data_IF_683092400682
#
_entry.id   IF_683092400682
#
_cell.length_a   1.000
_cell.length_b   1.000
_cell.length_c   1.000
_cell.angle_alpha   90.00
_cell.angle_beta   90.00
_cell.angle_gamma   90.00
#
_symmetry.space_group_name_H-M   'P 1'
#
loop_
_entity.id
_entity.type
_entity.pdbx_description
1 polymer ?
#
# COMPACT_ATOMS: atom_id res chain seq x y z
N UNK A 1 5.47 10.28 15.81
CA UNK A 1 5.40 11.47 14.75
C UNK A 1 5.93 12.59 15.63
N UNK A 2 7.26 12.36 16.21
CA UNK A 2 7.67 13.77 17.03
C UNK A 2 8.41 14.87 15.78
N UNK A 3 8.22 14.29 14.44
CA UNK A 3 8.90 14.80 13.37
C UNK A 3 8.32 16.22 12.62
N UNK A 4 6.48 15.55 12.63
CA UNK A 4 5.47 16.72 12.43
C UNK A 4 5.34 17.82 13.33
N UNK A 5 5.47 17.23 15.10
CA UNK A 5 5.35 18.34 15.84
C UNK A 5 6.93 19.45 15.83
N UNK A 6 7.53 18.57 15.32
CA UNK A 6 9.01 19.89 15.60
C UNK A 6 9.10 20.15 13.88
N UNK A 7 8.42 20.05 12.97
CA UNK A 7 7.73 20.86 11.97
C UNK A 7 6.81 21.57 11.93
N UNK A 8 6.11 21.71 12.87
CA UNK A 8 4.73 22.82 12.97
C UNK A 8 4.76 23.11 14.41
N UNK A 9 5.14 24.30 14.84
CA UNK A 9 5.34 24.59 16.21
C UNK A 9 4.03 25.04 16.94
N UNK A 10 3.02 25.14 15.76
CA UNK A 10 1.74 25.46 16.51
C UNK A 10 0.95 23.96 16.78
N UNK A 11 1.40 23.14 16.52
CA UNK A 11 0.66 21.30 16.27
C UNK A 11 0.60 21.19 17.79
N UNK A 12 -0.71 21.34 17.94
CA UNK A 12 -0.98 20.05 19.14
C UNK A 12 -1.25 19.01 19.59
N UNK A 13 -0.16 17.79 20.28
CA UNK A 13 -0.73 17.02 20.34
C UNK A 13 -1.59 16.39 20.94
N UNK A 14 -2.66 15.51 20.54
CA UNK A 14 -3.75 14.97 20.92
C UNK A 14 -3.58 13.39 21.55
N UNK A 15 -4.07 12.92 22.46
CA UNK A 15 -4.71 11.09 22.70
C UNK A 15 -4.87 10.65 20.83
N UNK A 16 -4.49 8.96 21.04
CA UNK A 16 -5.07 8.70 20.03
C UNK A 16 -6.44 8.07 20.29
N UNK A 17 -6.73 8.74 19.39
CA UNK A 17 -8.78 8.37 18.75
C UNK A 17 -8.49 6.76 18.66
N UNK A 18 -10.01 5.78 19.55
CA UNK A 18 -9.92 4.63 19.29
C UNK A 18 -10.72 4.55 18.42
N UNK A 19 -10.74 3.47 17.61
CA UNK A 19 -10.74 3.13 16.21
C UNK A 19 -12.46 2.80 16.15
N UNK A 20 -13.04 2.37 16.86
CA UNK A 20 -14.71 2.36 16.91
C UNK A 20 -15.43 3.33 16.65
N UNK A 21 -14.71 4.75 17.49
CA UNK A 21 -15.47 6.30 17.40
C UNK A 21 -15.46 7.03 16.16
N UNK A 22 -16.41 7.55 15.85
CA UNK A 22 -16.74 8.35 14.51
C UNK A 22 -15.95 9.24 14.51
N UNK A 23 -15.15 9.43 12.68
CA UNK A 23 -14.48 10.99 12.78
C UNK A 23 -14.62 12.27 13.05
N UNK A 24 -16.07 12.29 13.38
CA UNK A 24 -16.74 13.80 13.36
C UNK A 24 -16.10 14.36 14.68
N UNK A 25 -16.16 13.46 15.56
CA UNK A 25 -16.04 13.64 17.09
C UNK A 25 -14.16 14.24 17.09
N UNK A 26 -13.71 14.19 15.76
CA UNK A 26 -12.30 15.09 15.67
C UNK A 26 -12.67 16.36 15.66
N UNK A 27 -13.67 16.92 15.17
CA UNK A 27 -13.90 18.41 15.02
C UNK A 27 -14.15 18.92 16.44
N UNK A 28 -15.47 18.30 17.40
CA UNK A 28 -15.20 18.62 18.75
C UNK A 28 -13.94 19.01 19.37
N UNK A 29 -13.05 18.17 19.46
CA UNK A 29 -11.47 18.02 19.93
C UNK A 29 -11.09 18.66 19.21
N UNK A 30 -10.81 19.84 17.89
CA UNK A 30 -10.37 20.53 17.47
C UNK A 30 -10.79 21.98 17.42
N UNK A 31 -12.24 21.70 18.29
CA UNK A 31 -12.93 23.27 18.88
C UNK A 31 -12.69 23.40 20.50
N UNK A 32 -12.53 22.61 20.97
CA UNK A 32 -12.01 22.66 22.57
C UNK A 32 -10.37 22.51 22.53
N UNK A 33 -9.66 22.37 21.79
CA UNK A 33 -8.34 22.78 21.36
C UNK A 33 -7.92 23.83 20.58
N UNK A 34 -8.94 24.75 20.29
CA UNK A 34 -8.78 26.19 19.69
C UNK A 34 -8.01 25.71 18.22
N UNK A 35 -8.55 24.81 17.62
CA UNK A 35 -7.62 24.72 16.42
C UNK A 35 -8.46 24.92 14.63
N UNK A 36 -7.70 25.88 14.00
CA UNK A 36 -7.77 26.02 12.71
C UNK A 36 -8.02 24.57 11.66
N UNK A 37 -6.70 24.07 11.94
CA UNK A 37 -6.49 23.02 11.31
C UNK A 37 -6.67 21.30 12.33
N UNK A 38 -6.87 20.27 11.32
CA UNK A 38 -6.22 18.82 12.29
C UNK A 38 -6.32 17.95 11.24
N UNK A 39 -4.61 17.33 11.17
CA UNK A 39 -4.27 16.32 10.67
C UNK A 39 -4.38 15.31 11.63
N UNK A 40 -5.21 14.08 11.19
CA UNK A 40 -5.63 12.73 11.48
C UNK A 40 -4.92 11.57 10.84
N UNK A 41 -3.72 10.65 11.38
CA UNK A 41 -3.13 9.54 11.22
C UNK A 41 -4.03 8.20 11.66
N UNK A 42 -4.62 7.31 10.42
CA UNK A 42 -4.74 6.08 10.48
C UNK A 42 -3.55 5.38 10.17
N UNK A 43 -3.64 4.34 10.74
CA UNK A 43 -2.66 2.95 10.33
C UNK A 43 -3.40 2.01 10.98
N UNK A 44 -3.49 0.94 9.42
CA UNK A 44 -4.22 -0.25 9.56
C UNK A 44 -3.35 -1.17 9.37
N UNK A 45 -2.37 -0.90 9.18
CA UNK A 45 -1.35 -2.71 9.56
C UNK A 45 -0.22 -2.07 9.70
N UNK A 46 0.36 -1.28 11.01
CA UNK A 46 1.69 -1.35 11.70
C UNK A 46 2.48 -0.73 10.32
N UNK A 47 2.34 0.24 9.38
CA UNK A 47 3.32 0.55 8.47
C UNK A 47 3.36 2.15 9.00
N UNK A 48 4.35 1.93 10.18
CA UNK A 48 5.12 3.29 10.73
C UNK A 48 5.40 4.33 9.79
N UNK A 49 4.75 5.44 10.14
CA UNK A 49 5.63 6.81 9.68
C UNK A 49 6.78 6.86 10.46
N UNK A 50 7.88 6.37 10.51
CA UNK A 50 8.86 6.82 11.67
C UNK A 50 10.27 6.75 11.11
N UNK A 51 11.09 7.78 10.68
CA UNK A 51 12.06 8.24 10.98
C UNK A 51 12.77 7.77 12.35
N UNK A 52 14.10 7.14 12.44
CA UNK A 52 14.55 6.85 13.91
C UNK A 52 14.43 7.60 14.85
N UNK A 53 14.06 7.49 16.13
CA UNK A 53 14.14 9.10 17.08
C UNK A 53 15.76 9.49 17.51
N UNK A 54 16.02 10.68 16.95
CA UNK A 54 17.45 10.52 16.97
C UNK A 54 18.58 10.56 15.87
N UNK A 55 17.44 10.14 14.85
CA UNK A 55 18.42 10.02 13.65
C UNK A 55 19.59 11.17 13.26
N UNK A 56 20.72 11.06 13.43
CA UNK A 56 21.89 12.15 13.24
C UNK A 56 22.15 13.52 12.47
N UNK A 57 20.91 13.19 11.67
CA UNK A 57 20.08 13.81 10.45
C UNK A 57 18.91 14.87 11.17
N UNK A 58 18.18 14.16 12.23
CA UNK A 58 16.72 14.95 12.75
C UNK A 58 17.69 15.82 13.73
N UNK A 59 17.89 17.37 13.57
CA UNK A 59 18.15 18.47 14.17
C UNK A 59 16.57 19.13 14.95
N UNK A 60 16.69 19.73 15.90
CA UNK A 60 15.52 20.51 16.11
C UNK A 60 16.29 21.73 16.18
N UNK A 61 16.69 22.59 15.00
CA UNK A 61 16.50 23.98 14.34
C UNK A 61 15.53 24.73 13.68
N UNK A 62 15.17 26.12 13.65
CA UNK A 62 15.05 26.32 12.60
C UNK A 62 15.52 26.97 11.20
N UNK A 63 15.10 26.49 10.53
CA UNK A 63 15.27 26.73 8.88
C UNK A 63 14.89 25.68 8.08
N UNK A 64 13.36 25.42 7.85
CA UNK A 64 13.02 24.21 6.98
C UNK A 64 12.53 24.91 5.54
N UNK A 65 12.87 24.34 4.62
CA UNK A 65 12.06 24.63 3.20
C UNK A 65 11.89 23.00 2.73
N UNK A 66 10.32 23.14 2.80
CA UNK A 66 9.38 22.24 2.13
C UNK A 66 9.45 22.43 0.22
N UNK A 67 9.87 21.22 -0.29
CA UNK A 67 9.59 21.30 -1.62
C UNK A 67 8.81 19.99 -2.12
N UNK A 68 7.33 20.39 -2.86
CA UNK A 68 6.72 19.43 -3.29
C UNK A 68 6.54 19.37 -4.94
N UNK A 69 6.81 18.35 -5.07
CA UNK A 69 6.47 17.96 -6.60
C UNK A 69 5.41 17.16 -7.00
N UNK A 70 4.96 17.57 -7.93
CA UNK A 70 4.14 16.56 -8.81
C UNK A 70 4.53 15.73 -10.22
N UNK A 71 4.51 14.67 -10.22
CA UNK A 71 5.09 13.43 -10.72
C UNK A 71 3.83 13.33 -11.79
N UNK A 72 4.18 12.91 -13.19
CA UNK A 72 3.14 12.94 -13.87
C UNK A 72 2.21 11.78 -13.78
N UNK A 73 2.47 11.02 -12.82
CA UNK A 73 2.09 10.05 -12.22
C UNK A 73 0.79 10.02 -11.31
N UNK A 74 0.19 11.63 -10.95
CA UNK A 74 -0.47 12.13 -10.37
C UNK A 74 0.59 12.15 -8.36
N UNK A 75 1.45 11.16 -8.42
CA UNK A 75 2.05 11.83 -6.53
C UNK A 75 2.51 13.10 -6.21
N UNK A 76 2.52 13.44 -5.51
CA UNK A 76 3.37 14.35 -4.46
C UNK A 76 4.10 13.90 -3.64
N UNK A 77 5.40 14.61 -4.20
CA UNK A 77 6.59 14.50 -3.33
C UNK A 77 7.04 15.12 -2.81
N UNK A 78 7.06 14.80 -1.13
CA UNK A 78 7.55 16.19 -0.22
C UNK A 78 8.64 15.84 0.43
N UNK A 79 9.46 16.37 0.49
CA UNK A 79 10.68 16.68 1.03
C UNK A 79 10.96 17.88 1.59
N UNK A 80 12.02 18.10 2.98
CA UNK A 80 11.96 18.79 3.99
C UNK A 80 13.43 19.09 3.82
N UNK A 81 14.10 19.44 3.51
CA UNK A 81 15.65 19.85 3.95
C UNK A 81 15.95 21.33 4.83
N UNK A 82 17.17 21.36 5.29
CA UNK A 82 17.67 22.21 6.74
C UNK A 82 18.56 23.15 5.14
N UNK A 83 18.61 24.21 6.06
CA UNK A 83 19.97 25.14 5.39
C UNK A 83 20.56 25.20 6.19
N UNK A 84 21.72 24.90 6.05
CA UNK A 84 23.53 24.80 6.63
C UNK A 84 24.00 26.59 7.22
N UNK A 85 23.92 26.93 8.09
CA UNK A 85 24.06 28.96 7.87
C UNK A 85 25.70 28.75 7.90
N UNK A 86 26.70 27.74 7.65
CA UNK A 86 28.03 28.29 6.96
C UNK A 86 28.46 28.18 5.50
N UNK A 87 27.18 27.50 4.72
CA UNK A 87 27.44 27.44 3.72
C UNK A 87 26.61 27.44 2.51
N UNK A 88 24.76 27.81 3.21
CA UNK A 88 24.26 27.90 2.53
C UNK A 88 23.19 26.87 1.86
N UNK A 89 23.95 25.89 2.22
CA UNK A 89 23.97 24.36 1.36
C UNK A 89 22.56 23.42 1.93
N UNK A 90 21.87 23.07 0.95
CA UNK A 90 20.64 22.26 1.43
C UNK A 90 20.54 20.63 2.23
N UNK A 91 20.36 20.70 3.31
CA UNK A 91 20.97 18.92 3.86
C UNK A 91 19.49 18.58 4.15
N UNK A 92 19.27 17.29 3.08
CA UNK A 92 18.14 16.45 3.71
C UNK A 92 17.64 16.05 4.94
N UNK A 93 16.63 16.28 5.77
CA UNK A 93 16.32 15.90 7.26
C UNK A 93 15.52 14.88 7.04
N UNK A 94 14.28 15.25 6.61
CA UNK A 94 13.62 14.24 6.71
C UNK A 94 12.44 15.16 7.57
N UNK A 95 11.02 14.53 7.21
CA UNK A 95 10.49 13.07 6.70
C UNK A 95 10.40 13.24 5.20
N UNK A 96 10.61 12.38 4.63
CA UNK A 96 10.48 12.37 3.18
C UNK A 96 8.96 11.39 2.97
N UNK A 97 8.00 12.16 2.27
CA UNK A 97 6.64 11.07 1.84
C UNK A 97 6.25 11.18 0.35
N UNK A 98 5.86 10.22 -0.18
CA UNK A 98 5.28 9.87 -1.43
C UNK A 98 3.71 10.36 -0.99
N UNK A 99 2.83 11.11 -1.20
CA UNK A 99 1.02 11.63 -0.84
C UNK A 99 0.36 11.39 -2.48
N UNK A 100 -0.83 10.32 -2.52
CA UNK A 100 -1.37 10.24 -3.36
C UNK A 100 -2.56 10.78 -2.80
N UNK A 101 -3.57 11.62 -3.33
CA UNK A 101 -4.39 12.34 -3.39
C UNK A 101 -5.80 10.72 -3.51
N UNK A 102 -6.41 10.55 -2.62
CA UNK A 102 -7.67 9.15 -2.44
C UNK A 102 -8.49 10.13 -2.89
N UNK A 103 -9.59 10.84 -1.34
CA UNK A 103 -10.47 11.70 -1.56
C UNK A 103 -11.02 12.82 -1.02
N UNK A 104 -11.76 14.06 -1.79
CA UNK A 104 -11.75 15.01 -1.17
C UNK A 104 -13.29 14.99 -0.92
N UNK A 105 -13.87 16.00 0.37
CA UNK A 105 -14.62 15.78 0.79
C UNK A 105 -15.52 16.74 1.30
N UNK A 106 -16.76 17.01 1.08
CA UNK A 106 -17.39 18.69 1.28
C UNK A 106 -16.92 18.64 2.69
N UNK A 107 -17.21 18.27 3.89
CA UNK A 107 -17.06 18.05 5.16
C UNK A 107 -16.14 17.82 5.80
N UNK A 108 -15.90 18.57 7.15
CA UNK A 108 -14.76 18.07 7.80
C UNK A 108 -15.26 16.28 8.79
N UNK A 109 -14.48 15.65 8.05
CA UNK A 109 -14.69 14.01 8.19
C UNK A 109 -15.87 13.40 7.86
N UNK A 110 -16.97 14.29 7.29
CA UNK A 110 -18.58 14.18 6.71
C UNK A 110 -18.38 14.57 5.67
N UNK A 111 -19.66 14.13 4.62
CA UNK A 111 -20.17 14.78 3.97
C UNK A 111 -20.44 13.87 2.49
N UNK A 112 -20.63 14.80 1.19
CA UNK A 112 -20.13 14.10 -0.10
C UNK A 112 -19.28 13.91 -0.45
N UNK A 113 -18.39 12.78 -1.74
CA UNK A 113 -17.30 13.08 -2.37
C UNK A 113 -17.46 13.97 -3.41
N UNK A 114 -16.49 14.83 -3.31
CA UNK A 114 -16.46 15.97 -4.05
C UNK A 114 -15.68 15.43 -5.03
N UNK A 115 -14.60 14.37 -5.14
CA UNK A 115 -13.33 14.09 -5.60
C UNK A 115 -12.95 12.72 -5.25
N UNK A 116 -12.84 11.80 -6.10
CA UNK A 116 -12.73 9.94 -5.62
C UNK A 116 -11.48 9.93 -6.98
N UNK A 117 -9.99 9.77 -6.56
CA UNK A 117 -9.38 9.17 -7.56
C UNK A 117 -9.20 8.29 -8.25
N UNK A 118 -9.31 8.17 -9.58
CA UNK A 118 -9.88 6.83 -10.30
C UNK A 118 -8.70 5.61 -10.33
N UNK A 119 -7.33 6.01 -10.24
CA UNK A 119 -6.23 6.01 -10.33
C UNK A 119 -6.11 4.83 -8.36
N UNK A 120 -6.07 5.36 -7.97
CA UNK A 120 -5.80 4.80 -6.75
C UNK A 120 -6.73 3.50 -6.34
N UNK A 121 -5.99 2.55 -5.91
CA UNK A 121 -5.81 1.26 -5.74
C UNK A 121 -5.31 0.80 -4.42
N UNK A 122 -6.52 -0.10 -3.36
CA UNK A 122 -5.82 -0.18 -2.28
C UNK A 122 -5.26 -0.59 -1.55
N UNK A 123 -4.00 -0.39 -1.41
CA UNK A 123 -3.05 -1.79 -0.89
C UNK A 123 -3.42 -2.97 -0.07
N UNK A 124 -4.83 -2.93 0.13
CA UNK A 124 -5.29 -4.11 0.66
C UNK A 124 -5.97 -4.78 -0.57
N UNK A 125 -6.42 -4.10 -1.78
CA UNK A 125 -6.98 -4.67 -2.44
C UNK A 125 -5.62 -5.50 -3.65
N UNK A 126 -4.60 -5.08 -3.98
CA UNK A 126 -3.82 -5.34 -4.52
C UNK A 126 -2.84 -6.71 -3.83
N UNK A 127 -2.86 -6.48 -2.39
CA UNK A 127 -2.43 -7.90 -1.55
C UNK A 127 -3.66 -8.96 -1.86
N UNK A 128 -5.30 -8.77 -1.92
CA UNK A 128 -6.20 -9.17 -2.10
C UNK A 128 -5.92 -10.20 -3.39
N UNK A 129 -6.00 -9.42 -4.47
CA UNK A 129 -5.40 -9.77 -5.63
C UNK A 129 -4.27 -10.41 -6.40
N UNK A 130 -2.88 -10.50 -5.76
CA UNK A 130 -1.67 -11.37 -5.43
C UNK A 130 -2.60 -12.60 -4.53
N UNK A 131 -3.36 -12.75 -3.54
CA UNK A 131 -3.44 -13.53 -2.80
C UNK A 131 -4.91 -14.58 -3.58
N UNK A 132 -5.70 -13.82 -4.63
CA UNK A 132 -6.41 -14.60 -5.52
C UNK A 132 -5.78 -15.38 -6.72
N UNK A 133 -4.64 -14.81 -7.25
CA UNK A 133 -3.47 -14.71 -8.46
C UNK A 133 -3.37 -16.39 -8.01
N UNK A 134 -2.88 -16.81 -6.74
CA UNK A 134 -2.27 -17.64 -6.16
C UNK A 134 -3.44 -18.65 -5.82
N UNK A 135 -4.69 -18.67 -5.48
CA UNK A 135 -5.20 -19.37 -4.41
C UNK A 135 -5.39 -20.65 -5.55
N UNK A 136 -5.56 -20.28 -6.90
CA UNK A 136 -6.12 -21.57 -7.97
C UNK A 136 -4.66 -22.02 -8.19
N UNK A 137 -3.71 -22.25 -7.90
CA UNK A 137 -2.88 -23.14 -8.19
C UNK A 137 -2.68 -24.40 -8.26
N UNK A 138 -3.96 -24.81 -7.02
CA UNK A 138 -3.97 -26.22 -6.36
C UNK A 138 -5.28 -26.65 -7.07
N UNK A 139 -5.94 -26.25 -8.09
CA UNK A 139 -7.23 -26.38 -8.73
C UNK A 139 -6.40 -26.68 -10.15
N UNK A 140 -5.73 -26.01 -10.48
CA UNK A 140 -5.11 -26.09 -11.88
C UNK A 140 -3.75 -27.48 -12.08
N UNK A 141 -3.61 -27.69 -10.65
CA UNK A 141 -2.40 -28.93 -10.46
C UNK A 141 -3.37 -29.72 -10.55
N UNK A 142 -4.48 -29.91 -9.56
CA UNK A 142 -5.02 -31.22 -10.13
C UNK A 142 -6.20 -31.08 -11.68
N UNK A 143 -6.66 -30.32 -11.78
CA UNK A 143 -6.58 -29.92 -13.62
C UNK A 143 -5.60 -30.99 -14.62
N UNK A 144 -4.43 -30.35 -14.02
CA UNK A 144 -3.46 -30.85 -15.43
C UNK A 144 -3.18 -31.99 -15.32
N UNK A 145 -3.39 -32.52 -13.71
CA UNK A 145 -3.14 -33.98 -13.29
C UNK A 145 -4.33 -35.22 -13.70
N UNK A 146 -5.73 -34.77 -13.94
CA UNK A 146 -6.70 -35.49 -15.11
C UNK A 146 -6.49 -35.05 -16.33
N UNK A 147 -6.09 -33.89 -16.56
CA UNK A 147 -6.12 -34.06 -18.19
C UNK A 147 -4.81 -35.21 -18.93
N UNK A 148 -3.67 -35.19 -17.68
CA UNK A 148 -2.66 -36.11 -18.12
C UNK A 148 -3.48 -37.71 -17.83
N UNK A 149 -4.10 -38.02 -17.26
CA UNK A 149 -4.62 -38.99 -16.94
C UNK A 149 -5.64 -39.54 -18.45
N UNK A 150 -6.69 -38.84 -18.77
CA UNK A 150 -7.36 -38.62 -19.73
C UNK A 150 -6.65 -38.79 -20.77
N UNK A 151 -5.36 -38.28 -21.21
CA UNK A 151 -4.66 -38.08 -22.21
C UNK A 151 -3.64 -39.44 -22.29
N UNK A 152 -3.41 -40.43 -20.90
CA UNK A 152 -2.92 -41.70 -20.84
C UNK A 152 -3.86 -42.53 -21.04
N UNK A 153 -5.22 -42.66 -20.89
CA UNK A 153 -6.11 -43.26 -20.91
C UNK A 153 -6.83 -43.31 -22.86
N UNK A 154 -6.48 -42.27 -23.41
CA UNK A 154 -6.87 -42.00 -25.44
C UNK A 154 -5.62 -42.61 -25.32
N UNK A 155 -3.94 -42.47 -25.45
CA UNK A 155 -3.26 -43.46 -25.70
C UNK A 155 -3.30 -44.79 -25.75
N UNK A 156 -4.07 -45.51 -24.30
CA UNK A 156 -3.61 -46.28 -24.18
C UNK A 156 -5.41 -47.23 -25.12
N UNK A 157 -6.16 -46.23 -25.26
CA UNK A 157 -7.36 -46.98 -25.92
C UNK A 157 -7.01 -47.06 -27.70
N UNK A 158 -6.46 -46.22 -28.06
CA UNK A 158 -5.85 -46.26 -29.89
C UNK A 158 -4.66 -47.77 -29.75
N UNK A 159 -5.71 -49.06 -30.11
CA UNK A 159 -5.13 -50.12 -30.18
C UNK A 159 -4.36 -49.99 -31.76
N UNK A 160 -2.73 -50.68 -31.35
CA UNK A 160 -1.88 -50.34 -32.27
C UNK A 160 -1.95 -51.97 -32.73
N UNK A 161 -2.14 -52.04 -34.00
CA UNK A 161 -2.01 -53.55 -34.51
C UNK A 161 -0.81 -54.08 -34.13
N UNK A 162 -0.78 -54.81 -33.66
CA UNK A 162 0.70 -55.73 -33.58
C UNK A 162 1.07 -56.28 -34.24
N UNK A 163 2.18 -56.09 -35.00
CA UNK A 163 3.07 -56.28 -36.44
C UNK A 163 3.70 -58.38 -35.99
N UNK A 164 3.57 -58.56 -34.64
CA UNK A 164 4.14 -60.04 -34.51
C UNK A 164 3.73 -60.78 -33.64
N UNK A 165 2.27 -60.50 -33.46
CA UNK A 165 1.63 -61.30 -32.61
C UNK A 165 0.93 -62.27 -33.17
N UNK A 166 0.99 -62.69 -34.71
CA UNK A 166 0.43 -64.03 -35.65
C UNK A 166 1.52 -64.97 -35.89
N UNK A 167 2.69 -64.60 -35.32
CA UNK A 167 3.47 -65.67 -35.38
C UNK A 167 3.93 -66.74 -34.17
N UNK A 168 3.38 -66.30 -33.16
CA UNK A 168 3.16 -67.42 -32.07
C UNK A 168 1.98 -68.35 -32.34
N UNK A 169 1.04 -68.04 -32.88
CA UNK A 169 -0.20 -68.66 -32.57
C UNK A 169 -0.16 -70.44 -32.99
N UNK A 170 0.68 -71.27 -32.30
CA UNK A 170 1.09 -72.56 -32.93
C UNK A 170 -0.39 -73.74 -32.09
N UNK A 171 -1.01 -73.52 -32.56
CA UNK A 171 -2.11 -74.63 -32.73
C UNK A 171 -2.35 -75.60 -33.71
N UNK A 172 -1.35 -75.99 -33.77
CA UNK A 172 -1.42 -77.64 -34.56
C UNK A 172 -0.54 -78.51 -34.48
#
# INVERSE_FOLDING_TARGET
MQDFRNLMPHSKSDNKLDKRMSLVLINEIAEIANCSKCLYFENRKHTTFSTPDHHPRSKPFIDHVFTFSLTPDGKIWFRNFQIVDETLELQEIGPRLVLEVIRVFDGSFEGSVLYDNPDYVSPNTIRREIKKKHSNKYILKKQAEMGRQAKLAELAAVELPDPVGEIFDTER
#
